data_IF_215785494868
#
_entry.id   IF_215785494868
#
_cell.length_a   1.000
_cell.length_b   1.000
_cell.length_c   1.000
_cell.angle_alpha   90.00
_cell.angle_beta   90.00
_cell.angle_gamma   90.00
#
_symmetry.space_group_name_H-M   'P 1'
#
loop_
_entity.id
_entity.type
_entity.pdbx_description
1 polymer ?
#
# COMPACT_ATOMS: atom_id res chain seq x y z
N UNK A 1 -11.47 4.67 3.20
CA UNK A 1 -11.49 4.37 4.33
C UNK A 1 -10.12 5.10 5.35
N UNK A 2 -10.33 5.80 6.47
CA UNK A 2 -9.32 5.87 6.42
C UNK A 2 -8.62 5.19 8.16
N UNK A 3 -7.16 5.32 7.64
CA UNK A 3 -6.41 4.11 9.18
C UNK A 3 -5.96 3.07 8.18
N UNK A 4 -6.54 2.28 7.17
CA UNK A 4 -5.81 1.68 6.04
C UNK A 4 -4.24 1.56 6.46
N UNK A 5 -3.39 1.05 6.57
CA UNK A 5 -1.64 0.88 6.55
C UNK A 5 -1.08 0.16 5.09
N UNK A 6 -0.23 0.72 4.71
CA UNK A 6 0.99 0.64 3.65
C UNK A 6 1.56 -0.23 4.21
N UNK A 7 2.64 -1.20 3.85
CA UNK A 7 3.18 -1.84 3.84
C UNK A 7 4.96 -0.89 4.09
N UNK A 8 5.40 -1.28 4.62
CA UNK A 8 7.06 -0.52 4.37
C UNK A 8 7.58 -1.27 3.50
N UNK A 9 8.63 -0.01 2.82
CA UNK A 9 9.63 -0.76 1.88
C UNK A 9 10.65 -1.95 2.02
N UNK A 10 11.09 -1.84 3.58
CA UNK A 10 11.89 -3.22 3.92
C UNK A 10 11.06 -3.99 3.94
N UNK A 11 9.48 -4.18 4.16
CA UNK A 11 8.84 -5.83 4.28
C UNK A 11 8.69 -6.23 2.61
N UNK A 12 8.43 -5.68 1.86
CA UNK A 12 8.36 -6.02 0.52
C UNK A 12 9.11 -6.81 -0.69
N UNK A 13 9.33 -7.23 -1.41
CA UNK A 13 10.13 -7.49 -2.71
C UNK A 13 10.83 -6.63 -3.32
N UNK A 14 9.50 -5.68 -3.77
CA UNK A 14 9.61 -4.56 -4.47
C UNK A 14 9.77 -3.49 -3.63
N UNK A 15 10.67 -2.57 -3.12
CA UNK A 15 10.10 -1.37 -2.08
C UNK A 15 9.26 -0.13 -3.04
N UNK A 16 9.47 -0.12 -4.55
CA UNK A 16 8.37 0.39 -5.18
C UNK A 16 7.03 0.71 -4.73
N UNK A 17 6.30 -0.70 -4.63
CA UNK A 17 4.93 -0.89 -4.30
C UNK A 17 4.59 -0.53 -2.47
N UNK A 18 5.71 0.19 -2.26
CA UNK A 18 4.96 1.04 -0.75
C UNK A 18 5.39 2.48 -1.09
N UNK A 19 5.17 2.79 -2.15
CA UNK A 19 5.16 4.44 -2.92
C UNK A 19 3.95 4.82 -3.73
N UNK A 20 2.83 5.30 -3.10
CA UNK A 20 1.79 5.22 -4.08
C UNK A 20 1.68 6.50 -4.03
N UNK A 21 0.38 6.86 -5.43
CA UNK A 21 -0.34 8.18 -5.53
C UNK A 21 -1.39 7.99 -5.64
N UNK A 22 -2.40 8.97 -5.23
CA UNK A 22 -4.14 8.86 -5.51
C UNK A 22 -4.09 7.96 -7.15
N UNK A 23 -5.31 7.49 -6.43
CA UNK A 23 -5.92 6.10 -7.81
C UNK A 23 -4.52 5.25 -8.14
N UNK A 24 -3.75 5.33 -7.15
CA UNK A 24 -2.85 3.35 -7.44
C UNK A 24 -3.57 2.61 -6.48
N UNK A 25 -3.76 1.50 -7.44
CA UNK A 25 -4.55 0.26 -6.88
C UNK A 25 -3.88 -0.60 -5.69
N UNK A 26 -4.86 -1.19 -4.67
CA UNK A 26 -4.16 -1.50 -3.70
C UNK A 26 -4.32 -3.09 -3.35
N UNK A 27 -3.33 -3.66 -3.60
CA UNK A 27 -3.79 -5.43 -2.74
C UNK A 27 -3.11 -5.80 -1.76
N UNK A 28 -3.23 -6.48 -1.15
CA UNK A 28 -2.85 -7.53 0.37
C UNK A 28 -1.07 -7.32 0.16
N UNK A 29 -0.94 -7.36 1.25
CA UNK A 29 0.90 -7.59 1.09
C UNK A 29 0.76 -9.05 2.04
N UNK A 30 -0.33 -9.55 2.82
CA UNK A 30 -0.51 -11.13 3.23
C UNK A 30 0.18 -10.86 4.74
N UNK A 31 -0.03 -9.91 5.36
CA UNK A 31 0.43 -9.09 6.62
C UNK A 31 -1.03 -8.09 7.83
N UNK A 32 -1.97 -7.61 6.64
CA UNK A 32 -2.94 -7.34 7.08
C UNK A 32 -2.47 -5.17 6.73
N UNK A 33 -1.88 -5.67 5.73
CA UNK A 33 -1.36 -4.26 5.17
C UNK A 33 -1.29 -4.32 3.72
N UNK A 34 -1.31 -3.05 2.95
CA UNK A 34 -1.65 -3.01 1.50
C UNK A 34 -0.29 -2.83 0.79
N UNK A 35 -0.29 -3.00 -0.64
CA UNK A 35 0.70 -2.33 -1.20
C UNK A 35 0.02 -2.04 -2.98
N UNK A 36 1.11 -1.43 -3.90
CA UNK A 36 0.44 -1.22 -4.90
C UNK A 36 0.46 -2.22 -5.83
N UNK A 37 -0.38 -2.42 -6.61
CA UNK A 37 -0.80 -4.09 -7.20
C UNK A 37 -1.05 -3.36 -8.44
N UNK A 38 -0.57 -4.32 -9.68
CA UNK A 38 -0.75 -4.23 -11.05
C UNK A 38 -1.49 -5.42 -11.51
N UNK A 39 -1.99 -6.35 -10.84
CA UNK A 39 -2.15 -7.73 -11.55
C UNK A 39 -3.84 -7.19 -11.03
N UNK A 40 -4.61 -7.13 -12.32
CA UNK A 40 -5.91 -7.33 -12.87
C UNK A 40 -7.01 -8.58 -11.33
N UNK A 41 -7.21 -8.01 -10.76
CA UNK A 41 -8.73 -9.12 -9.95
C UNK A 41 -7.85 -9.26 -8.31
N UNK A 42 -6.24 -8.78 -7.97
CA UNK A 42 -6.06 -8.49 -6.82
C UNK A 42 -5.94 -7.04 -6.06
N UNK A 43 -6.63 -6.67 -6.41
CA UNK A 43 -6.93 -4.87 -6.38
C UNK A 43 -7.89 -5.10 -5.55
N UNK A 44 -8.07 -4.91 -4.17
CA UNK A 44 -9.03 -4.52 -2.82
C UNK A 44 -9.55 -2.93 -2.50
N UNK A 45 -8.88 -2.26 -2.53
CA UNK A 45 -8.84 -0.36 -2.41
C UNK A 45 -7.66 -0.08 -3.58
N UNK A 46 -8.15 1.17 -3.72
CA UNK A 46 -7.49 2.51 -4.34
C UNK A 46 -6.85 3.46 -3.21
N UNK A 47 -5.44 4.21 -3.97
CA UNK A 47 -5.58 4.82 -2.74
C UNK A 47 -5.79 6.14 -2.96
N UNK A 48 -6.42 6.95 -1.88
CA UNK A 48 -7.07 8.45 -1.86
C UNK A 48 -6.10 9.53 -1.61
N UNK A 49 -4.76 9.55 -1.40
CA UNK A 49 -3.82 10.44 -1.52
C UNK A 49 -2.15 9.47 -1.97
N UNK A 50 -1.28 10.48 -2.07
CA UNK A 50 -0.01 9.82 -2.40
C UNK A 50 0.86 9.71 -0.96
N UNK A 51 1.28 8.02 -0.67
CA UNK A 51 2.21 8.14 0.92
C UNK A 51 3.35 7.44 0.31
N UNK A 52 4.66 7.57 0.30
CA UNK A 52 5.72 6.97 0.21
C UNK A 52 6.10 6.39 1.24
N UNK A 53 6.11 5.60 1.32
CA UNK A 53 6.59 4.25 2.66
C UNK A 53 7.67 3.02 2.24
N UNK A 54 8.29 3.97 0.89
CA UNK A 54 9.06 2.42 0.45
C UNK A 54 10.61 2.71 0.81
N UNK A 55 10.79 3.79 1.54
CA UNK A 55 11.96 4.09 2.88
C UNK A 55 11.83 3.35 4.23
N UNK A 56 10.94 2.90 4.15
CA UNK A 56 10.72 2.58 5.53
C UNK A 56 11.23 1.22 6.30
N UNK A 57 11.68 0.97 7.19
CA UNK A 57 12.60 0.14 7.89
C UNK A 57 11.43 -0.91 7.99
N UNK A 58 11.75 -2.41 7.90
CA UNK A 58 10.31 -3.64 7.75
C UNK A 58 9.71 -3.48 9.07
N UNK A 59 8.56 -3.55 8.98
CA UNK A 59 7.23 -3.54 10.29
C UNK A 59 6.81 -1.94 10.59
N UNK A 60 7.52 -1.09 9.70
CA UNK A 60 6.91 0.53 9.84
C UNK A 60 5.95 0.59 8.56
N UNK A 61 4.72 0.25 9.18
CA UNK A 61 3.61 0.66 8.27
C UNK A 61 3.24 1.82 8.36
N UNK A 62 2.95 2.79 7.40
CA UNK A 62 2.14 3.84 7.11
C UNK A 62 0.81 3.46 7.23
N UNK A 63 -0.03 5.03 7.36
CA UNK A 63 -1.18 5.02 7.29
C UNK A 63 -1.59 5.95 6.28
N UNK A 64 -2.72 5.20 5.80
CA UNK A 64 -3.18 5.57 4.52
C UNK A 64 -4.91 5.75 4.12
N UNK A 65 -5.32 7.03 3.79
CA UNK A 65 -6.64 7.16 3.29
C UNK A 65 -6.73 6.23 2.07
N UNK A 66 -8.10 5.34 1.86
CA UNK A 66 -8.64 4.60 1.03
C UNK A 66 -9.64 4.89 0.75
N UNK A 67 -9.58 4.09 -0.80
CA UNK A 67 -11.56 3.60 -1.36
C UNK A 67 -11.49 2.78 -1.11
N UNK A 68 -11.82 1.75 -0.45
CA UNK A 68 -12.13 0.23 -0.55
C UNK A 68 -13.16 -0.28 -2.03
N UNK A 69 -12.78 -1.31 -2.61
CA UNK A 69 -13.82 -1.45 -3.89
C UNK A 69 -14.96 -2.13 -3.67
#
# INVERSE_FOLDING_TARGET
VKGALLASGGDLSTAADADVSGGTPLGSSDDGSLKATTTAGAAVAVADEAVDNSGAAAGERARINVEVL
#
